data_IF_547395049943
#
_entry.id   IF_547395049943
#
_cell.length_a   1.000
_cell.length_b   1.000
_cell.length_c   1.000
_cell.angle_alpha   90.00
_cell.angle_beta   90.00
_cell.angle_gamma   90.00
#
_symmetry.space_group_name_H-M   'P 1'
#
loop_
_entity.id
_entity.type
_entity.pdbx_description
1 polymer ?
#
# COMPACT_ATOMS: atom_id res chain seq x y z
N UNK A 1 -6.93 6.51 11.56
CA UNK A 1 -7.11 5.43 12.25
C UNK A 1 -7.26 3.83 11.69
N UNK A 2 -6.53 3.19 11.45
CA UNK A 2 -6.64 1.39 11.53
C UNK A 2 -7.22 0.71 12.05
N UNK A 3 -7.76 -0.18 11.57
CA UNK A 3 -8.38 -1.19 12.42
C UNK A 3 -8.29 -2.81 12.01
N UNK A 4 -7.01 -3.48 11.87
CA UNK A 4 -5.89 -4.53 11.09
C UNK A 4 -4.89 -4.92 12.14
N UNK A 5 -4.84 -6.15 11.88
CA UNK A 5 -3.58 -6.94 12.30
C UNK A 5 -1.87 -6.56 11.19
N UNK A 6 -0.98 -6.55 11.75
CA UNK A 6 0.49 -6.14 11.03
C UNK A 6 1.53 -6.83 11.31
N UNK A 7 2.10 -7.47 10.07
CA UNK A 7 3.33 -8.29 10.62
C UNK A 7 4.18 -7.44 9.31
N UNK A 8 5.78 -7.12 9.25
CA UNK A 8 6.36 -7.03 8.37
C UNK A 8 7.68 -7.96 8.31
N UNK A 9 7.79 -8.21 7.06
CA UNK A 9 8.79 -9.19 6.48
C UNK A 9 9.97 -9.15 5.65
N UNK A 10 10.55 -9.32 5.70
CA UNK A 10 12.23 -8.97 5.29
C UNK A 10 12.36 -9.72 3.86
N UNK A 11 12.85 -8.39 3.41
CA UNK A 11 13.28 -8.54 1.50
C UNK A 11 14.34 -9.08 1.34
N UNK A 12 15.05 -9.90 2.45
CA UNK A 12 16.27 -11.25 2.13
C UNK A 12 15.38 -12.26 2.03
N UNK A 13 14.02 -12.80 2.11
CA UNK A 13 13.46 -13.91 2.41
C UNK A 13 13.57 -14.19 1.03
N UNK A 14 13.87 -14.94 0.25
CA UNK A 14 13.88 -15.38 -1.38
C UNK A 14 12.40 -15.57 -1.74
N UNK A 15 11.22 -15.70 -1.26
CA UNK A 15 9.46 -15.66 -1.28
C UNK A 15 9.24 -14.38 -1.39
N UNK A 16 9.74 -13.40 -0.27
CA UNK A 16 8.94 -11.76 -0.15
C UNK A 16 10.12 -10.92 -1.46
N UNK A 17 11.38 -11.76 -1.51
CA UNK A 17 12.34 -10.73 -2.51
C UNK A 17 11.65 -10.72 -3.61
N UNK A 18 11.19 -12.26 -4.40
CA UNK A 18 10.71 -11.97 -5.28
C UNK A 18 9.38 -11.21 -5.87
N UNK A 19 8.62 -11.64 -5.37
CA UNK A 19 7.34 -10.64 -4.84
C UNK A 19 7.69 -8.90 -4.48
N UNK A 20 8.25 -8.64 -3.78
CA UNK A 20 8.78 -7.27 -3.86
C UNK A 20 9.59 -6.81 -5.21
N UNK A 21 10.39 -7.36 -5.50
CA UNK A 21 11.16 -7.38 -7.43
C UNK A 21 10.81 -6.92 -8.25
N UNK A 22 9.06 -8.01 -7.66
CA UNK A 22 7.75 -7.97 -8.90
C UNK A 22 7.40 -6.32 -9.01
N UNK A 23 6.88 -6.08 -7.63
CA UNK A 23 6.46 -5.05 -7.59
C UNK A 23 6.55 -3.74 -7.50
N UNK A 24 8.30 -3.72 -7.10
CA UNK A 24 9.22 -2.52 -7.44
C UNK A 24 9.32 -2.23 -8.91
N UNK A 25 9.33 -3.55 -9.72
CA UNK A 25 9.82 -3.08 -11.17
C UNK A 25 8.70 -2.24 -11.74
N UNK A 26 7.61 -2.04 -11.10
CA UNK A 26 6.47 -1.00 -11.82
C UNK A 26 7.29 0.42 -11.79
N UNK A 27 7.93 0.80 -10.93
CA UNK A 27 8.32 1.86 -10.55
C UNK A 27 9.48 2.17 -11.36
N UNK A 28 10.11 3.83 -11.18
CA UNK A 28 11.64 3.42 -11.45
C UNK A 28 13.06 3.97 -10.69
N UNK A 29 12.24 3.11 -8.86
CA UNK A 29 13.51 2.78 -7.75
C UNK A 29 13.96 1.48 -8.03
N UNK A 30 14.91 1.38 -7.59
CA UNK A 30 15.35 -0.35 -7.16
C UNK A 30 14.89 -0.55 -5.55
N UNK A 31 15.07 -2.48 -5.84
CA UNK A 31 14.65 -2.82 -4.39
C UNK A 31 14.67 -1.78 -3.10
N UNK A 32 16.28 -1.38 -2.93
CA UNK A 32 16.93 -0.85 -1.80
C UNK A 32 16.21 0.22 -1.23
N UNK A 33 15.11 0.76 -2.10
CA UNK A 33 15.02 2.05 -1.97
C UNK A 33 13.39 1.43 -0.93
N UNK A 34 13.14 0.31 -1.18
CA UNK A 34 11.81 -0.48 -0.37
C UNK A 34 11.86 -0.21 0.99
N UNK A 35 10.69 -0.31 1.89
CA UNK A 35 10.12 -0.48 2.86
C UNK A 35 10.47 -2.19 2.92
N UNK A 36 10.66 -2.97 4.69
CA UNK A 36 10.06 -3.89 4.60
C UNK A 36 8.25 -4.65 4.02
N UNK A 37 8.30 -5.65 3.33
CA UNK A 37 7.05 -5.62 2.62
C UNK A 37 6.17 -5.76 4.11
N UNK A 38 5.08 -4.91 4.24
CA UNK A 38 3.92 -4.99 5.21
C UNK A 38 2.59 -5.67 4.74
N UNK A 39 2.07 -6.99 5.99
CA UNK A 39 1.29 -7.56 5.51
C UNK A 39 0.37 -6.71 6.52
N UNK A 40 -0.91 -6.96 6.11
CA UNK A 40 -2.11 -7.11 6.99
C UNK A 40 -3.22 -6.92 6.69
N UNK A 41 -4.06 -7.84 7.78
CA UNK A 41 -5.20 -8.90 8.09
C UNK A 41 -6.46 -7.79 8.37
N UNK A 42 -7.41 -7.44 7.99
CA UNK A 42 -8.67 -6.74 8.16
C UNK A 42 -9.54 -7.74 8.23
N UNK A 43 -9.72 -8.12 9.48
CA UNK A 43 -11.20 -9.27 10.12
C UNK A 43 -12.39 -8.38 9.77
N UNK A 44 -13.68 -8.97 9.73
CA UNK A 44 -15.09 -8.37 9.85
C UNK A 44 -15.12 -6.96 10.24
N UNK A 45 -15.26 -6.23 9.92
CA UNK A 45 -15.79 -4.53 9.93
C UNK A 45 -14.34 -4.21 10.25
N UNK A 46 -13.08 -4.68 9.66
CA UNK A 46 -11.58 -3.77 10.04
C UNK A 46 -12.05 -3.01 8.84
N UNK A 47 -11.62 -2.07 9.00
CA UNK A 47 -11.09 -0.50 8.10
C UNK A 47 -9.64 -0.06 8.67
N UNK A 48 -9.74 1.36 7.46
CA UNK A 48 -8.44 2.04 7.39
C UNK A 48 -9.07 3.39 6.67
N UNK A 49 -9.34 4.71 7.62
CA UNK A 49 -9.71 5.83 7.50
C UNK A 49 -8.72 6.69 6.17
N UNK A 50 -9.62 7.45 5.63
CA UNK A 50 -8.75 7.83 4.49
C UNK A 50 -7.78 8.55 5.18
N UNK A 51 -6.52 8.42 4.38
CA UNK A 51 -5.06 8.87 4.90
C UNK A 51 -4.06 9.17 3.80
N UNK A 52 -3.01 9.93 4.03
CA UNK A 52 -2.11 9.70 2.87
C UNK A 52 -0.58 9.13 3.58
N UNK A 53 -0.11 8.60 2.62
CA UNK A 53 1.33 7.41 2.60
C UNK A 53 2.42 8.55 2.86
N UNK A 54 2.43 9.51 2.84
CA UNK A 54 3.56 10.82 3.00
C UNK A 54 3.66 11.62 4.46
N UNK A 55 3.92 12.62 4.83
CA UNK A 55 4.51 13.05 5.80
C UNK A 55 4.15 14.28 5.16
N UNK A 56 4.05 15.57 6.34
CA UNK A 56 3.93 16.84 6.01
C UNK A 56 5.23 17.37 5.69
N UNK A 57 5.95 17.45 7.16
CA UNK A 57 7.70 17.43 6.85
C UNK A 57 8.25 16.50 6.21
N UNK A 58 8.30 16.56 4.70
CA UNK A 58 8.94 15.17 3.68
C UNK A 58 10.00 15.83 3.58
N UNK A 59 11.09 16.66 4.68
CA UNK A 59 12.33 16.68 4.13
C UNK A 59 13.20 15.31 4.09
N UNK A 60 14.04 14.98 3.21
CA UNK A 60 14.76 13.77 3.17
C UNK A 60 14.11 12.69 2.78
N UNK A 61 14.37 11.17 2.68
CA UNK A 61 14.07 10.24 2.26
C UNK A 61 12.37 10.08 2.46
N UNK A 62 11.65 10.68 0.93
CA UNK A 62 10.27 10.87 1.04
C UNK A 62 9.89 9.08 0.38
N UNK A 63 8.62 8.57 0.91
CA UNK A 63 7.86 7.82 -0.02
C UNK A 63 6.77 8.47 -0.93
N UNK A 64 7.95 7.70 -2.43
CA UNK A 64 7.41 8.14 -3.63
C UNK A 64 6.14 7.25 -4.30
N UNK A 65 6.27 6.19 -3.88
CA UNK A 65 5.10 4.63 -4.40
C UNK A 65 4.50 4.05 -3.49
N UNK A 66 3.41 4.07 -3.88
CA UNK A 66 2.57 2.58 -2.71
C UNK A 66 1.67 1.55 -4.05
N UNK A 67 2.29 0.63 -3.30
CA UNK A 67 1.54 -0.68 -4.48
C UNK A 67 1.37 -1.88 -3.00
N UNK A 68 0.06 -1.75 -3.50
CA UNK A 68 -1.29 -2.48 -2.79
C UNK A 68 -1.38 -3.93 -3.52
N UNK A 69 -0.40 -5.15 -3.17
CA UNK A 69 -0.87 -6.39 -3.67
C UNK A 69 -1.74 -7.06 -2.71
N UNK A 70 -3.26 -7.79 -3.71
CA UNK A 70 -3.76 -8.33 -2.74
C UNK A 70 -3.60 -9.67 -2.57
N UNK A 71 -3.68 -10.04 -1.79
CA UNK A 71 -3.53 -11.74 -1.01
C UNK A 71 -4.37 -12.66 -1.11
N UNK A 72 -5.73 -12.14 -1.52
CA UNK A 72 -7.04 -12.46 -1.47
C UNK A 72 -7.87 -11.94 -2.08
N UNK A 73 -9.09 -12.62 -2.11
CA UNK A 73 -10.03 -11.81 -2.37
C UNK A 73 -11.80 -12.63 -2.14
N UNK A 74 -11.15 -13.58 -0.98
CA UNK A 74 -12.88 -14.29 -0.45
C UNK A 74 -13.69 -13.96 0.46
N UNK A 75 -13.70 -12.19 0.21
CA UNK A 75 -14.35 -11.06 1.43
C UNK A 75 -15.53 -10.46 0.61
N UNK A 76 -16.20 -10.07 1.39
CA UNK A 76 -17.01 -8.92 1.06
C UNK A 76 -16.25 -7.62 1.45
N UNK A 77 -17.04 -6.79 0.87
CA UNK A 77 -16.95 -5.27 1.17
C UNK A 77 -14.96 -4.63 1.15
N UNK A 78 -14.73 -4.12 1.61
CA UNK A 78 -13.15 -3.90 1.97
C UNK A 78 -12.49 -3.43 0.63
N UNK A 79 -13.02 -2.36 0.12
CA UNK A 79 -12.61 -1.70 -1.46
C UNK A 79 -11.80 -0.57 -0.80
N UNK A 80 -10.84 -0.92 -1.36
CA UNK A 80 -9.51 0.58 -1.20
C UNK A 80 -10.21 1.86 -1.93
N UNK A 81 -10.59 3.18 -1.37
CA UNK A 81 -11.10 4.21 -2.22
C UNK A 81 -10.10 5.42 -1.99
N UNK A 82 -10.31 6.22 -3.30
CA UNK A 82 -9.59 7.61 -3.21
C UNK A 82 -10.70 8.42 -3.34
N UNK A 83 -11.35 9.09 -2.26
CA UNK A 83 -12.34 9.75 -1.93
C UNK A 83 -12.49 10.86 -2.98
N UNK A 84 -10.82 11.52 -3.10
CA UNK A 84 -10.96 12.91 -3.74
C UNK A 84 -10.94 12.92 -5.41
N UNK A 85 -10.93 11.17 -5.84
CA UNK A 85 -10.91 10.75 -7.25
C UNK A 85 -12.69 10.03 -7.44
N UNK A 86 -13.25 10.29 -6.20
CA UNK A 86 -14.26 9.14 -6.49
C UNK A 86 -14.47 8.00 -7.05
N UNK A 87 -13.51 7.23 -6.59
CA UNK A 87 -12.96 6.02 -7.22
C UNK A 87 -12.35 4.59 -6.21
N UNK A 88 -13.34 3.58 -6.29
CA UNK A 88 -12.82 2.42 -5.43
C UNK A 88 -12.45 1.30 -6.11
N UNK A 89 -11.38 0.39 -5.32
CA UNK A 89 -11.20 -0.99 -6.21
C UNK A 89 -11.33 -2.05 -5.37
N UNK A 90 -11.87 -2.87 -5.89
CA UNK A 90 -11.74 -4.43 -5.16
C UNK A 90 -10.71 -5.29 -6.11
N UNK A 91 -9.35 -5.42 -5.44
CA UNK A 91 -8.64 -5.83 -6.19
C UNK A 91 -8.91 -8.01 -5.85
N UNK A 92 -8.84 -8.18 -7.28
CA UNK A 92 -8.47 -9.90 -7.35
C UNK A 92 -7.56 -10.32 -7.25
N UNK A 93 -7.13 -11.37 -6.24
CA UNK A 93 -5.82 -11.91 -5.77
C UNK A 93 -5.00 -12.04 -6.77
N UNK A 94 -3.67 -11.24 -6.44
CA UNK A 94 -2.90 -11.39 -7.40
C UNK A 94 -2.80 -10.03 -7.86
N UNK A 95 -3.94 -9.36 -7.71
CA UNK A 95 -3.92 -7.83 -8.79
C UNK A 95 -2.93 -7.05 -7.53
N UNK A 96 -2.02 -5.79 -7.98
CA UNK A 96 -1.65 -5.02 -7.21
C UNK A 96 -2.42 -3.35 -8.03
N UNK A 97 -2.20 -2.72 -7.01
CA UNK A 97 -2.43 -0.97 -7.19
C UNK A 97 -1.76 -0.36 -6.52
N UNK A 98 -1.18 0.45 -8.00
CA UNK A 98 -0.28 1.50 -7.60
C UNK A 98 -0.41 2.51 -8.19
N UNK A 99 0.49 3.41 -7.17
CA UNK A 99 -0.04 4.78 -6.84
C UNK A 99 1.08 5.65 -7.09
N UNK A 100 1.27 7.05 -7.25
CA UNK A 100 1.81 7.79 -6.77
C UNK A 100 1.26 8.38 -5.44
N UNK A 101 2.22 8.60 -4.38
CA UNK A 101 2.48 9.14 -2.97
C UNK A 101 2.45 10.75 -2.99
N UNK A 102 2.75 11.55 -4.13
CA UNK A 102 3.54 12.85 -4.36
C UNK A 102 3.05 13.00 -5.36
N UNK A 103 3.03 14.46 -5.78
CA UNK A 103 2.65 14.72 -7.21
C UNK A 103 3.90 15.17 -7.94
N UNK A 104 3.64 16.41 -8.79
CA UNK A 104 4.93 16.14 -9.90
C UNK A 104 6.12 17.04 -9.17
N UNK A 105 5.74 17.98 -8.06
CA UNK A 105 6.93 18.85 -7.34
C UNK A 105 7.45 18.06 -5.86
N UNK A 106 7.04 17.04 -6.04
CA UNK A 106 7.21 16.00 -4.70
C UNK A 106 6.53 16.58 -3.53
N UNK A 107 5.34 16.72 -3.77
CA UNK A 107 4.60 17.39 -2.42
C UNK A 107 3.48 16.57 -2.42
N UNK A 108 2.71 16.61 -1.07
CA UNK A 108 1.42 15.68 -0.46
C UNK A 108 0.25 16.32 -1.63
N UNK A 109 -0.19 15.11 -2.54
CA UNK A 109 -1.42 15.40 -2.88
C UNK A 109 -2.66 15.24 -2.41
N UNK A 110 -3.75 15.71 -2.41
CA UNK A 110 -5.47 14.84 -2.09
C UNK A 110 -5.49 13.91 -2.97
N UNK A 111 -4.71 14.10 -4.37
CA UNK A 111 -5.05 12.59 -5.36
C UNK A 111 -5.61 11.32 -4.57
N UNK A 112 -4.17 11.42 -3.72
CA UNK A 112 -3.56 10.11 -3.06
C UNK A 112 -3.78 9.67 -1.92
N UNK A 113 -4.98 10.76 -1.34
CA UNK A 113 -5.69 10.57 -0.30
C UNK A 113 -6.56 9.16 -0.11
N UNK A 114 -6.26 8.17 0.57
CA UNK A 114 -6.83 6.86 0.17
C UNK A 114 -7.34 6.21 1.76
N UNK A 115 -8.18 5.46 1.59
CA UNK A 115 -8.70 4.39 2.77
C UNK A 115 -9.49 3.33 2.75
N UNK A 116 -9.54 2.25 3.08
CA UNK A 116 -9.62 0.86 3.09
C UNK A 116 -11.51 0.84 3.66
N UNK A 117 -12.72 0.38 2.95
CA UNK A 117 -14.08 0.55 3.47
C UNK A 117 -13.89 -0.74 4.40
N UNK A 118 -14.93 -0.59 4.95
CA UNK A 118 -14.72 -1.95 6.08
C UNK A 118 -15.71 -2.84 5.50
N UNK A 119 -14.57 -4.48 6.09
CA UNK A 119 -15.06 -5.88 5.47
C UNK A 119 -16.15 -5.58 5.79
N UNK A 120 -17.25 -6.50 5.03
CA UNK A 120 -18.57 -6.77 5.43
C UNK A 120 -18.39 -8.10 6.08
N UNK A 121 -17.82 -9.30 5.55
CA UNK A 121 -17.78 -10.13 6.08
C UNK A 121 -16.20 -11.46 5.25
N UNK A 122 -15.83 -12.20 6.01
CA UNK A 122 -14.50 -13.13 5.66
C UNK A 122 -13.44 -12.04 6.46
N UNK A 123 -12.16 -12.31 5.41
CA UNK A 123 -11.05 -11.67 6.11
C UNK A 123 -10.21 -10.99 4.73
N UNK A 124 -9.95 -9.67 4.84
CA UNK A 124 -9.36 -9.15 3.61
C UNK A 124 -7.39 -8.87 4.37
N UNK A 125 -6.75 -10.03 3.38
CA UNK A 125 -5.46 -9.67 3.60
C UNK A 125 -4.90 -9.24 2.18
N UNK A 126 -4.02 -8.17 2.20
CA UNK A 126 -3.04 -7.62 1.27
C UNK A 126 -1.43 -7.24 2.02
N UNK A 127 -0.67 -6.58 1.05
CA UNK A 127 0.67 -6.40 1.23
C UNK A 127 0.30 -5.01 0.91
N UNK A 128 1.57 -4.33 1.29
CA UNK A 128 1.85 -2.99 1.15
C UNK A 128 3.71 -2.95 1.10
N UNK A 129 3.99 -2.23 -0.58
CA UNK A 129 5.55 -1.90 -0.62
C UNK A 129 5.25 -0.65 -0.95
N UNK A 130 6.31 0.34 0.10
CA UNK A 130 6.42 1.44 0.06
C UNK A 130 7.80 1.69 -0.54
N UNK A 131 8.02 2.68 -1.75
CA UNK A 131 9.14 2.90 -2.28
C UNK A 131 9.58 4.57 -2.30
N UNK A 132 10.54 4.41 -1.25
CA UNK A 132 11.41 6.13 -1.12
C UNK A 132 12.32 5.99 -2.15
N UNK A 133 12.26 7.62 -2.23
CA UNK A 133 13.16 8.32 -3.35
C UNK A 133 14.91 7.65 -3.46
N UNK A 134 15.15 7.79 -2.46
CA UNK A 134 16.64 7.14 -2.02
C UNK A 134 16.53 6.02 -1.21
N UNK A 135 17.99 4.93 -1.12
CA UNK A 135 17.47 3.97 -0.59
C UNK A 135 17.45 3.75 0.40
N UNK A 136 16.51 2.88 1.30
CA UNK A 136 15.89 3.01 2.59
C UNK A 136 16.49 1.76 3.74
N UNK A 137 17.46 2.05 5.19
CA UNK A 137 18.08 1.40 5.33
C UNK A 137 16.97 0.69 6.60
#
# INVERSE_FOLDING_TARGET
>A
MRDSETAWLDLEDPVVNRVAERCVSLTDRPLKNCEKLQILRYGSGGFYKPHQDTFSDTEGNKRMYTIILALNDDYEGGETVFPNLRRKYKLNKGDALFFHTLDNYELMTYKALHGGLPVKSGEKWICNLWVHKYPYN
#
